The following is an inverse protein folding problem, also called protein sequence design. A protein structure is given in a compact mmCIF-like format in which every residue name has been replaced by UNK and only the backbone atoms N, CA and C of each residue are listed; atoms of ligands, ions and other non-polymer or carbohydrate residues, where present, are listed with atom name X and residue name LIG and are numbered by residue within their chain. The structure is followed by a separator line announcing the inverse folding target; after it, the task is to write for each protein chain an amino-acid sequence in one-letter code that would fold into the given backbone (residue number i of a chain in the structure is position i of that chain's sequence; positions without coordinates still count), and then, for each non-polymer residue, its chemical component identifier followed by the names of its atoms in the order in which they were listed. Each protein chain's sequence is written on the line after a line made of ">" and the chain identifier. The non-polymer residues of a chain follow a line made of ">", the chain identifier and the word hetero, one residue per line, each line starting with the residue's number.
data_IF_732744348263
#
_entry.id   IF_732744348263
#
_cell.length_a   1.000
_cell.length_b   1.000
_cell.length_c   1.000
_cell.angle_alpha   90.00
_cell.angle_beta   90.00
_cell.angle_gamma   90.00
#
_symmetry.space_group_name_H-M   'P 1'
#
loop_
_entity.id
_entity.type
_entity.pdbx_description
1 polymer ?
#
# COMPACT_ATOMS: atom_id res chain seq x y z
N UNK A 1 -2.37 -10.77 0.53
CA UNK A 1 -3.12 -9.53 0.72
C UNK A 1 -4.16 -8.79 1.42
N UNK A 2 -4.01 -8.55 2.10
CA UNK A 2 -5.28 -7.97 2.86
C UNK A 2 -6.47 -6.86 1.66
N UNK A 3 -7.47 -7.06 1.74
CA UNK A 3 -8.46 -5.96 0.81
C UNK A 3 -7.91 -4.41 1.48
N UNK A 4 -7.94 -4.29 2.48
CA UNK A 4 -7.73 -3.16 3.11
C UNK A 4 -6.22 -2.69 2.50
N UNK A 5 -5.44 -3.20 1.97
CA UNK A 5 -4.48 -2.93 1.66
C UNK A 5 -4.11 -2.62 -0.25
N UNK A 6 -4.80 -3.24 -0.44
CA UNK A 6 -5.05 -3.29 -2.03
C UNK A 6 -5.79 -1.72 -2.15
N UNK A 7 -6.38 -1.41 -1.84
CA UNK A 7 -7.51 -0.52 -1.68
C UNK A 7 -6.46 0.55 -1.11
N UNK A 8 -6.21 0.87 0.05
CA UNK A 8 -5.29 2.22 0.21
C UNK A 8 -4.03 2.09 -1.08
N UNK A 9 -3.71 1.55 -1.46
CA UNK A 9 -2.35 1.47 -2.84
C UNK A 9 -3.50 2.13 -3.73
N UNK A 10 -4.58 2.14 -4.34
CA UNK A 10 -5.51 1.93 -5.18
C UNK A 10 -6.00 3.65 -4.75
N UNK A 11 -6.47 3.99 -3.65
CA UNK A 11 -7.21 5.28 -3.37
C UNK A 11 -6.14 6.27 -3.40
N UNK A 12 -4.78 6.32 -3.00
CA UNK A 12 -3.68 7.12 -3.18
C UNK A 12 -3.20 6.89 -4.49
N UNK A 13 -3.01 6.44 -5.52
CA UNK A 13 -2.55 6.33 -7.10
C UNK A 13 -1.18 5.59 -6.47
N UNK A 14 -0.94 4.65 -5.96
CA UNK A 14 0.26 4.04 -5.77
C UNK A 14 0.51 2.50 -6.55
N UNK A 15 -0.40 2.58 -7.32
CA UNK A 15 -0.10 1.04 -8.10
C UNK A 15 -1.38 2.04 -9.53
N UNK A 16 -0.96 1.04 -10.63
CA UNK A 16 -1.79 1.97 -12.00
C UNK A 16 -2.76 0.61 -12.33
N UNK A 17 -3.33 -0.43 -11.56
CA UNK A 17 -3.78 -1.52 -11.90
C UNK A 17 -4.75 -1.82 -10.87
N UNK A 18 -6.03 -1.79 -11.76
CA UNK A 18 -6.99 -1.81 -10.68
C UNK A 18 -7.62 -3.54 -10.52
N UNK A 19 -7.16 -3.67 -8.71
CA UNK A 19 -6.72 -4.59 -8.20
C UNK A 19 -8.25 -5.02 -7.62
N UNK A 20 -9.74 -4.69 -8.07
CA UNK A 20 -10.72 -4.63 -7.66
C UNK A 20 -12.13 -5.10 -9.47
N UNK A 21 -12.10 -6.07 -8.95
CA UNK A 21 -13.33 -6.71 -9.85
C UNK A 21 -14.32 -5.83 -9.99
N UNK A 22 -15.11 -5.88 -11.04
CA UNK A 22 -16.72 -5.00 -11.03
C UNK A 22 -17.56 -5.13 -9.91
N UNK A 23 -17.16 -6.09 -9.33
CA UNK A 23 -18.29 -6.26 -7.74
C UNK A 23 -17.64 -5.97 -6.87
N UNK A 24 -16.54 -5.04 -6.75
CA UNK A 24 -16.00 -4.58 -5.84
C UNK A 24 -15.01 -5.63 -4.37
N UNK A 25 -15.41 -6.54 -5.46
CA UNK A 25 -14.18 -8.18 -5.00
C UNK A 25 -12.86 -7.92 -5.33
N UNK A 26 -12.02 -8.14 -4.33
CA UNK A 26 -10.59 -8.74 -4.98
C UNK A 26 -10.15 -9.29 -6.03
N UNK A 27 -9.21 -9.19 -7.45
CA UNK A 27 -8.94 -9.99 -8.01
C UNK A 27 -8.28 -10.92 -7.06
N UNK A 28 -8.43 -12.54 -7.75
CA UNK A 28 -8.01 -13.74 -7.25
C UNK A 28 -6.53 -13.91 -6.75
N UNK A 29 -5.65 -12.75 -8.06
CA UNK A 29 -4.15 -12.88 -7.58
C UNK A 29 -3.85 -11.45 -8.67
N UNK A 30 -3.99 -10.43 -8.20
CA UNK A 30 -3.14 -9.20 -8.78
C UNK A 30 -1.77 -9.39 -8.73
N UNK A 31 -1.25 -10.14 -9.71
CA UNK A 31 0.59 -9.67 -10.15
C UNK A 31 0.76 -8.30 -9.79
N UNK A 32 1.23 -7.43 -8.84
CA UNK A 32 1.85 -6.50 -8.28
C UNK A 32 3.14 -6.71 -9.11
N UNK A 33 3.75 -5.94 -10.54
CA UNK A 33 4.97 -5.73 -10.74
C UNK A 33 5.48 -4.28 -10.56
N UNK A 34 6.86 -4.09 -10.03
CA UNK A 34 7.27 -3.37 -9.85
C UNK A 34 7.03 -1.79 -10.64
N UNK A 35 6.90 -2.41 -12.01
CA UNK A 35 6.61 -1.14 -13.37
C UNK A 35 5.10 -1.18 -12.90
N UNK A 36 4.52 -1.36 -11.94
CA UNK A 36 2.50 -0.90 -11.69
C UNK A 36 3.34 0.15 -10.64
N UNK A 37 4.21 0.41 -10.09
CA UNK A 37 3.88 1.17 -8.99
C UNK A 37 4.80 2.40 -9.11
N UNK A 38 4.40 3.49 -8.26
CA UNK A 38 4.55 4.79 -8.47
C UNK A 38 5.50 4.96 -7.78
N UNK A 39 6.85 6.20 -8.01
CA UNK A 39 7.97 6.80 -7.19
C UNK A 39 7.37 6.48 -5.50
N UNK A 40 6.02 6.90 -5.38
CA UNK A 40 5.89 7.04 -3.85
C UNK A 40 5.42 5.41 -3.09
N UNK A 41 5.14 5.01 -4.19
CA UNK A 41 4.88 3.73 -3.61
C UNK A 41 5.80 2.75 -3.30
N UNK A 42 6.96 2.67 -4.60
CA UNK A 42 8.17 2.11 -4.23
C UNK A 42 9.15 2.46 -3.18
N UNK A 43 8.86 3.92 -2.81
CA UNK A 43 9.53 4.33 -1.38
C UNK A 43 8.80 3.81 -0.04
N UNK A 44 7.52 3.44 -0.26
CA UNK A 44 6.89 3.35 0.55
C UNK A 44 6.76 2.00 0.81
N UNK A 45 7.25 1.22 0.39
CA UNK A 45 7.30 -0.63 0.07
C UNK A 45 8.63 -0.85 0.56
N UNK A 46 9.81 0.16 0.37
CA UNK A 46 11.15 0.00 0.98
C UNK A 46 11.36 0.50 2.20
N UNK A 47 10.33 1.54 2.82
CA UNK A 47 10.31 2.10 4.29
C UNK A 47 9.51 1.91 5.10
N UNK A 48 8.00 1.36 4.69
CA UNK A 48 7.01 1.73 5.80
C UNK A 48 6.41 0.46 6.03
N UNK A 49 6.56 -0.78 4.66
CA UNK A 49 6.08 -1.62 4.40
C UNK A 49 6.39 -3.00 5.99
N UNK A 50 7.81 -2.95 5.81
CA UNK A 50 8.16 -3.50 6.56
C UNK A 50 8.15 -3.58 8.21
N UNK A 51 8.20 -2.24 8.47
CA UNK A 51 7.49 -1.98 10.01
C UNK A 51 5.90 -2.33 10.20
N UNK A 52 5.33 -2.20 9.35
CA UNK A 52 3.62 -2.58 8.97
C UNK A 52 3.45 -3.93 9.09
N UNK A 53 5.06 -4.66 8.56
CA UNK A 53 5.05 -6.42 8.81
C UNK A 53 5.31 -6.95 9.99
N UNK A 54 6.21 -5.93 10.78
CA UNK A 54 6.89 -5.87 12.02
C UNK A 54 5.83 -5.71 13.03
N UNK A 55 4.52 -4.58 12.86
CA UNK A 55 3.82 -4.12 13.50
C UNK A 55 2.49 -5.67 13.63
N UNK A 56 2.16 -6.50 12.25
CA UNK A 56 1.44 -7.27 12.66
C UNK A 56 1.75 -8.93 12.84
N UNK A 57 3.07 -8.53 12.93
CA UNK A 57 3.97 -10.33 13.41
C UNK A 57 3.92 -10.33 15.04
N UNK A 58 3.46 -8.72 15.56
CA UNK A 58 3.39 -8.99 16.65
C UNK A 58 1.92 -8.86 17.15
N UNK A 59 1.18 -8.96 16.57
CA UNK A 59 -0.67 -9.38 16.69
C UNK A 59 -0.99 -8.29 16.54
N UNK A 60 -0.72 -7.23 15.62
CA UNK A 60 -1.22 -5.99 15.14
C UNK A 60 -2.76 -6.08 14.71
N UNK A 61 -3.61 -5.63 14.67
CA UNK A 61 -4.93 -5.54 13.52
C UNK A 61 -4.35 -5.36 11.92
N UNK A 62 -4.43 -6.42 10.89
CA UNK A 62 -3.71 -6.27 9.69
C UNK A 62 -4.64 -5.07 9.03
N UNK A 63 -6.03 -4.78 9.13
CA UNK A 63 -6.70 -3.32 9.17
C UNK A 63 -6.08 -2.23 9.59
N UNK A 64 -5.19 -2.33 10.62
CA UNK A 64 -4.80 -0.95 10.73
C UNK A 64 -3.58 -0.42 9.61
N UNK A 65 -4.48 0.94 9.38
CA UNK A 65 -3.15 1.66 7.59
C UNK A 65 -2.90 2.21 8.16
N UNK A 66 -1.95 3.08 9.36
CA UNK A 66 -2.00 4.00 9.92
C UNK A 66 -0.33 4.51 9.66
N UNK A 67 0.51 3.23 10.02
CA UNK A 67 2.14 3.47 9.84
C UNK A 67 1.97 3.49 8.01
N UNK A 68 1.06 3.12 7.28
CA UNK A 68 1.10 3.43 6.05
C UNK A 68 0.36 5.12 5.30
N UNK A 69 -0.26 5.22 6.02
CA UNK A 69 -0.70 6.41 6.03
C UNK A 69 0.34 7.45 6.37
N UNK A 70 0.48 7.39 7.43
CA UNK A 70 2.02 8.65 7.73
C UNK A 70 3.12 8.39 7.09
N UNK A 71 3.77 7.25 6.84
CA UNK A 71 4.61 7.17 5.89
C UNK A 71 4.53 7.81 4.78
N UNK A 72 3.57 6.81 4.36
CA UNK A 72 2.85 8.26 2.58
C UNK A 72 3.10 9.67 2.83
N UNK A 73 2.23 10.30 4.15
CA UNK A 73 2.17 11.88 4.15
C UNK A 73 3.84 12.37 4.33
N UNK A 74 4.35 11.85 4.99
CA UNK A 74 6.22 12.01 4.88
C UNK A 74 6.66 12.03 3.60
N UNK A 75 6.59 11.07 2.83
CA UNK A 75 7.19 10.76 1.19
C UNK A 75 6.74 11.31 0.73
N UNK A 76 5.48 12.63 0.75
CA UNK A 76 5.00 13.43 -0.03
C UNK A 76 5.67 14.84 0.40
N UNK A 77 5.41 14.70 1.42
CA UNK A 77 5.84 15.94 2.15
C UNK A 77 7.26 16.56 1.45
N UNK A 78 8.14 15.11 1.48
CA UNK A 78 9.87 15.21 0.83
C UNK A 78 9.71 15.51 -0.52
N UNK A 79 8.89 15.45 -1.03
CA UNK A 79 8.94 15.88 -2.78
C UNK A 79 8.75 17.20 -3.04
N UNK A 80 7.90 17.87 -1.77
CA UNK A 80 7.54 19.11 -1.80
C UNK A 80 8.84 20.12 -1.58
N UNK A 81 10.34 19.86 -1.19
CA UNK A 81 10.79 20.60 -1.23
C UNK A 81 12.43 20.52 -2.16
#
# INVERSE_FOLDING_TARGET
>A
MTTILMRFLKENQLIDIDPVNEDDSLKVDPILRQSNLSVAADRLFAEFFPKRSDYIDRGGNPGNIKILANGLAKIRSNQNT
#
